data_IF_470180119901
#
_entry.id   IF_470180119901
#
_cell.length_a   1.000
_cell.length_b   1.000
_cell.length_c   1.000
_cell.angle_alpha   90.00
_cell.angle_beta   90.00
_cell.angle_gamma   90.00
#
_symmetry.space_group_name_H-M   'P 1'
#
loop_
_entity.id
_entity.type
_entity.pdbx_description
1 polymer ?
#
# COMPACT_ATOMS: atom_id res chain seq x y z
N UNK A 1 -1.77 4.56 12.39
CA UNK A 1 -2.70 4.57 12.28
C UNK A 1 -3.16 2.91 11.34
N UNK A 2 -4.17 2.14 11.75
CA UNK A 2 -4.25 0.83 11.30
C UNK A 2 -5.02 1.46 9.93
N UNK A 3 -4.74 0.72 8.32
CA UNK A 3 -5.21 0.51 7.30
C UNK A 3 -5.82 -1.00 7.14
N UNK A 4 -6.94 -1.08 6.98
CA UNK A 4 -7.73 -2.21 6.55
C UNK A 4 -8.12 -2.08 5.02
N UNK A 5 -7.67 -2.65 4.43
CA UNK A 5 -7.49 -3.06 3.05
C UNK A 5 -8.74 -3.94 2.82
N UNK A 6 -9.59 -3.63 1.69
CA UNK A 6 -10.31 -4.06 1.82
C UNK A 6 -10.43 -5.63 0.69
N UNK A 7 -9.43 -5.23 -0.23
CA UNK A 7 -8.61 -6.04 -1.09
C UNK A 7 -7.27 -6.33 -1.13
N UNK A 8 -6.40 -7.02 -1.82
CA UNK A 8 -5.38 -7.27 -1.96
C UNK A 8 -4.69 -5.89 -2.73
N UNK A 9 -3.57 -5.28 -2.17
CA UNK A 9 -2.87 -3.67 -2.96
C UNK A 9 -1.49 -4.71 -3.85
N UNK A 10 -1.87 -4.34 -4.86
CA UNK A 10 -0.61 -5.00 -5.92
C UNK A 10 -0.24 -3.36 -6.46
N UNK A 11 1.10 -3.83 -5.83
CA UNK A 11 2.35 -2.67 -6.21
C UNK A 11 2.41 -2.85 -7.86
N UNK A 12 2.66 -1.62 -8.05
CA UNK A 12 3.55 -1.20 -9.65
C UNK A 12 4.77 -0.79 -9.94
N UNK A 13 5.30 -1.08 -11.02
CA UNK A 13 6.46 -0.41 -11.08
C UNK A 13 7.01 0.80 -10.54
N UNK A 14 8.41 1.25 -10.43
CA UNK A 14 8.91 2.66 -10.01
C UNK A 14 7.81 3.36 -9.26
N UNK A 15 7.52 2.80 -7.86
CA UNK A 15 6.81 3.32 -7.05
C UNK A 15 7.54 3.32 -5.50
N UNK A 16 7.68 4.33 -4.71
CA UNK A 16 7.90 4.44 -3.54
C UNK A 16 6.65 4.21 -2.75
N UNK A 17 6.43 3.54 -1.57
CA UNK A 17 5.64 3.63 -0.63
C UNK A 17 6.37 3.74 0.99
N UNK A 18 6.22 4.93 1.12
CA UNK A 18 6.46 5.40 2.27
C UNK A 18 6.15 5.96 3.59
N UNK A 19 6.01 5.42 4.61
CA UNK A 19 5.43 5.96 5.81
C UNK A 19 6.16 6.89 6.63
N UNK A 20 6.74 7.73 6.24
CA UNK A 20 7.42 8.40 6.98
C UNK A 20 7.16 9.79 8.26
N UNK A 21 7.65 9.32 9.05
CA UNK A 21 6.85 10.27 10.27
C UNK A 21 5.83 9.56 10.98
N UNK A 22 5.54 8.35 10.71
CA UNK A 22 3.84 7.67 11.37
C UNK A 22 4.18 6.01 11.09
N UNK A 23 3.89 5.46 12.43
CA UNK A 23 3.47 4.32 12.32
C UNK A 23 2.21 3.58 11.29
N UNK A 24 2.55 2.65 10.28
CA UNK A 24 1.12 2.64 9.24
C UNK A 24 0.90 1.19 9.60
N UNK A 25 0.17 0.36 10.07
CA UNK A 25 -0.32 -0.72 10.10
C UNK A 25 -0.64 -0.96 9.31
N UNK A 26 -0.71 -1.76 8.36
CA UNK A 26 -1.84 -2.69 6.94
C UNK A 26 -2.10 -3.32 8.03
N UNK A 27 -3.50 -3.79 8.41
CA UNK A 27 -4.12 -5.18 9.44
C UNK A 27 -5.68 -5.77 9.14
N UNK A 28 -6.19 -6.62 9.46
CA UNK A 28 -7.40 -6.89 9.34
C UNK A 28 -8.17 -7.44 8.27
N UNK A 29 -6.96 -6.79 7.02
CA UNK A 29 -8.04 -7.02 5.87
C UNK A 29 -7.02 -7.72 4.46
N UNK A 30 -7.09 -7.34 3.21
CA UNK A 30 -5.68 -7.71 2.56
C UNK A 30 -4.81 -7.16 2.89
N UNK A 31 -3.47 -7.82 2.36
CA UNK A 31 -2.26 -8.14 2.64
C UNK A 31 -1.53 -6.59 1.28
N UNK A 32 -0.22 -6.86 1.10
CA UNK A 32 0.02 -6.17 -0.43
C UNK A 32 0.93 -7.91 -1.15
N UNK A 33 0.31 -7.21 -2.55
CA UNK A 33 1.46 -8.18 -3.41
C UNK A 33 2.42 -7.43 -4.12
N UNK A 34 3.29 -7.93 -4.12
CA UNK A 34 4.61 -7.72 -4.96
C UNK A 34 4.38 -9.31 -5.90
N UNK A 35 4.10 -8.59 -7.29
CA UNK A 35 4.25 -9.63 -8.32
C UNK A 35 4.71 -8.85 -9.81
N UNK A 36 6.09 -10.02 -10.38
CA UNK A 36 6.57 -9.24 -11.67
C UNK A 36 6.62 -7.84 -11.86
N UNK A 37 7.15 -6.93 -10.59
CA UNK A 37 7.33 -5.38 -10.90
C UNK A 37 8.91 -5.23 -10.07
N UNK A 38 9.60 -4.15 -10.55
CA UNK A 38 10.58 -3.99 -10.53
C UNK A 38 10.83 -2.34 -9.56
N UNK A 39 11.69 -1.90 -9.47
CA UNK A 39 12.52 -0.37 -8.51
C UNK A 39 10.86 -0.48 -7.67
N UNK A 40 11.09 -1.08 -6.36
CA UNK A 40 10.18 -0.64 -5.62
C UNK A 40 10.40 -0.49 -3.96
N UNK A 41 10.31 0.54 -3.26
CA UNK A 41 10.80 0.75 -2.13
C UNK A 41 9.32 1.18 -0.99
N UNK A 42 9.42 -0.13 -0.11
CA UNK A 42 8.92 -0.17 0.78
C UNK A 42 9.15 0.17 2.17
N UNK A 43 8.94 1.51 3.24
CA UNK A 43 9.52 1.70 3.97
C UNK A 43 8.70 1.70 5.34
N UNK A 44 8.98 1.64 6.04
CA UNK A 44 8.54 2.25 7.89
C UNK A 44 7.05 1.44 7.85
N UNK A 45 6.61 0.81 6.72
CA UNK A 45 5.43 -0.01 6.84
C UNK A 45 5.17 -1.46 8.17
N UNK A 46 4.04 -1.50 8.83
CA UNK A 46 4.07 -2.68 9.15
C UNK A 46 2.98 -3.16 9.09
N UNK A 47 3.26 -4.79 8.46
CA UNK A 47 2.08 -5.72 7.77
C UNK A 47 1.80 -6.66 8.74
N UNK A 48 0.75 -6.79 9.17
CA UNK A 48 0.28 -8.25 10.34
C UNK A 48 -1.07 -8.41 10.41
N UNK A 49 -1.11 -9.51 11.22
CA UNK A 49 -2.69 -9.98 11.01
C UNK A 49 -3.59 -10.18 9.72
N UNK A 50 -2.93 -10.53 8.67
CA UNK A 50 -3.47 -10.46 7.27
C UNK A 50 -4.62 -11.50 7.00
N UNK A 51 -5.79 -11.15 6.60
CA UNK A 51 -6.88 -12.04 6.10
C UNK A 51 -6.94 -12.34 5.10
N UNK A 52 -7.25 -13.86 4.63
CA UNK A 52 -7.87 -14.02 3.02
C UNK A 52 -8.96 -13.03 2.24
N UNK A 53 -8.48 -12.14 1.48
CA UNK A 53 -9.19 -10.65 0.93
C UNK A 53 -9.79 -11.81 -0.97
N UNK A 54 -10.47 -10.50 -1.41
CA UNK A 54 -10.80 -10.73 -2.72
C UNK A 54 -9.44 -10.48 -3.44
N UNK A 55 -9.61 -10.50 -4.91
CA UNK A 55 -8.57 -10.23 -5.79
C UNK A 55 -7.92 -8.76 -6.13
N UNK A 56 -6.40 -8.89 -6.09
CA UNK A 56 -6.22 -7.31 -6.25
C UNK A 56 -6.58 -6.63 -7.51
N UNK A 57 -6.94 -5.34 -7.18
CA UNK A 57 -7.35 -4.81 -8.18
C UNK A 57 -6.15 -3.23 -8.23
N UNK A 58 -5.61 -3.42 -9.94
CA UNK A 58 -5.19 -2.50 -10.59
C UNK A 58 -5.95 -1.08 -10.18
N UNK A 59 -5.80 -0.40 -9.87
CA UNK A 59 -6.21 1.35 -10.04
C UNK A 59 -5.30 2.04 -10.89
N UNK A 60 -5.76 2.32 -12.09
CA UNK A 60 -4.56 2.70 -12.37
C UNK A 60 -3.58 4.14 -12.30
N UNK A 61 -2.53 4.21 -12.19
CA UNK A 61 -2.07 5.52 -11.37
C UNK A 61 -0.32 5.71 -12.41
N UNK A 62 -0.30 7.09 -11.75
CA UNK A 62 0.80 7.24 -13.19
C UNK A 62 2.26 6.59 -12.95
N UNK A 63 2.93 6.39 -13.77
CA UNK A 63 4.57 5.44 -14.11
C UNK A 63 5.57 5.79 -13.25
N UNK A 64 5.18 6.98 -12.07
CA UNK A 64 6.42 7.16 -11.27
C UNK A 64 5.96 8.67 -10.21
N UNK A 65 5.64 7.53 -9.12
CA UNK A 65 4.60 8.60 -8.03
C UNK A 65 5.42 7.77 -6.88
N UNK A 66 5.98 8.93 -5.67
CA UNK A 66 6.44 8.41 -4.73
C UNK A 66 4.90 8.96 -3.77
N UNK A 67 4.46 7.68 -2.84
CA UNK A 67 3.39 7.69 -2.32
C UNK A 67 3.66 7.77 -1.04
N UNK A 68 3.64 9.19 0.02
CA UNK A 68 3.91 9.55 1.40
C UNK A 68 2.46 9.07 2.06
N UNK A 69 2.05 8.35 2.40
CA UNK A 69 1.21 8.21 3.29
C UNK A 69 1.17 8.86 4.48
N UNK A 70 0.27 9.89 4.37
CA UNK A 70 0.27 10.85 5.83
C UNK A 70 -0.87 10.96 6.46
N UNK A 71 -0.86 11.05 7.46
CA UNK A 71 -2.53 11.20 8.21
C UNK A 71 -3.45 12.42 7.01
N UNK A 72 -3.51 12.55 6.07
CA UNK A 72 -4.43 13.55 5.26
C UNK A 72 -5.37 12.27 4.73
N UNK A 73 -6.77 13.14 5.02
CA UNK A 73 -7.82 12.41 3.92
C UNK A 73 -7.41 12.26 2.18
N UNK A 74 -6.71 12.74 1.76
CA UNK A 74 -6.29 12.62 0.58
C UNK A 74 -5.27 11.07 0.28
N UNK A 75 -5.02 11.29 0.95
CA UNK A 75 -3.41 9.97 0.41
C UNK A 75 -4.30 8.66 1.12
N UNK A 76 -5.46 8.64 1.40
CA UNK A 76 -5.82 7.14 2.11
C UNK A 76 -7.07 6.66 0.55
N UNK A 77 -7.55 7.95 -0.05
CA UNK A 77 -8.31 7.50 -1.34
C UNK A 77 -7.52 6.94 -2.73
N UNK A 78 -6.15 6.70 -2.49
CA UNK A 78 -5.30 6.33 -3.52
C UNK A 78 -4.78 5.09 -2.89
N UNK A 79 -5.39 4.41 -2.35
CA UNK A 79 -4.95 3.40 -1.66
C UNK A 79 -6.18 1.78 -1.24
#
# INVERSE_FOLDING_TARGET
MIIKLKNKLMIMNFKIIDACDMQIFIAKGGGSIIHSISNVIMTSLYIHNIKPSGPAYLQHQAQWTCLFITSSPVDLQIL
#
